data_IF_906290556024
#
_entry.id   IF_906290556024
#
_cell.length_a   1.000
_cell.length_b   1.000
_cell.length_c   1.000
_cell.angle_alpha   90.00
_cell.angle_beta   90.00
_cell.angle_gamma   90.00
#
_symmetry.space_group_name_H-M   'P 1'
#
loop_
_entity.id
_entity.type
_entity.pdbx_description
1 polymer ?
#
# COMPACT_ATOMS: atom_id res chain seq x y z
N UNK A 1 -0.50 38.60 -4.75
CA UNK A 1 -1.66 37.85 -3.82
C UNK A 1 -1.02 37.05 -3.08
N UNK A 2 -0.26 37.55 -2.04
CA UNK A 2 0.56 36.84 -1.03
C UNK A 2 -0.19 36.30 -0.16
N UNK A 3 -0.81 34.75 0.20
CA UNK A 3 -1.47 34.62 1.76
C UNK A 3 -0.23 34.14 2.74
N UNK A 4 -0.26 34.73 3.65
CA UNK A 4 0.39 34.79 5.14
C UNK A 4 0.34 33.38 5.85
N UNK A 5 1.31 33.93 6.50
CA UNK A 5 1.59 33.01 7.49
C UNK A 5 0.49 32.21 8.79
N UNK A 6 1.07 31.54 9.24
CA UNK A 6 1.02 31.04 10.58
C UNK A 6 1.59 29.46 11.09
N UNK A 7 3.16 29.54 11.44
CA UNK A 7 3.49 29.55 12.56
C UNK A 7 2.48 28.41 13.78
N UNK A 8 2.69 27.10 14.46
CA UNK A 8 2.22 26.21 14.82
C UNK A 8 3.29 26.02 15.89
N UNK A 9 3.57 26.76 17.09
CA UNK A 9 4.62 26.53 18.25
C UNK A 9 3.36 25.49 19.35
N UNK A 10 3.97 24.52 19.50
CA UNK A 10 3.26 24.16 20.89
C UNK A 10 4.86 23.38 21.89
N UNK A 11 5.26 24.25 22.88
CA UNK A 11 5.24 24.39 24.23
C UNK A 11 5.28 22.86 25.26
N UNK A 12 6.76 23.31 26.00
CA UNK A 12 6.57 22.95 26.95
C UNK A 12 6.20 21.88 27.76
N UNK A 13 6.82 21.13 28.82
CA UNK A 13 7.35 21.78 30.15
C UNK A 13 8.99 21.06 30.44
N UNK A 14 9.66 21.72 30.92
CA UNK A 14 10.08 21.84 31.97
C UNK A 14 9.50 21.26 33.48
N UNK A 15 10.33 20.84 33.85
CA UNK A 15 10.05 20.47 35.31
C UNK A 15 11.35 20.54 36.44
N UNK A 16 11.41 21.90 36.56
CA UNK A 16 12.48 22.07 37.59
C UNK A 16 11.79 21.59 39.21
N UNK A 17 12.24 20.75 39.68
CA UNK A 17 11.91 20.18 40.87
C UNK A 17 13.50 20.15 41.93
N UNK A 18 13.53 21.23 42.29
CA UNK A 18 14.61 21.79 43.33
C UNK A 18 14.07 21.24 44.52
N UNK A 19 14.32 20.64 45.43
CA UNK A 19 14.47 19.80 46.69
C UNK A 19 15.53 19.72 47.70
N UNK A 20 15.75 20.81 47.94
CA UNK A 20 17.18 20.89 49.02
C UNK A 20 16.30 19.76 50.22
N UNK A 21 17.37 18.94 49.83
CA UNK A 21 17.27 17.58 51.04
C UNK A 21 18.38 17.81 52.27
N UNK A 22 17.95 17.70 53.51
CA UNK A 22 19.29 18.13 54.59
C UNK A 22 20.03 17.33 54.75
N UNK A 23 21.37 17.58 54.70
CA UNK A 23 22.24 16.49 55.29
C UNK A 23 22.22 16.18 56.47
N UNK A 24 21.87 14.58 56.51
CA UNK A 24 22.21 13.94 57.53
C UNK A 24 23.51 12.84 57.29
N UNK A 25 24.82 12.98 57.81
CA UNK A 25 25.72 12.40 57.75
C UNK A 25 25.81 11.22 58.20
N UNK A 26 25.22 10.30 57.86
CA UNK A 26 25.24 8.78 58.76
C UNK A 26 26.23 8.30 57.30
N UNK A 27 27.34 8.01 58.33
CA UNK A 27 28.54 6.63 58.02
C UNK A 27 27.97 5.86 57.51
N UNK A 28 27.29 5.93 56.37
CA UNK A 28 27.23 4.70 55.50
C UNK A 28 28.36 3.66 55.27
N UNK A 29 28.80 2.39 55.93
CA UNK A 29 29.70 1.35 55.70
C UNK A 29 29.50 1.30 54.47
N UNK A 30 30.76 1.27 53.97
CA UNK A 30 30.79 0.85 52.18
C UNK A 30 30.54 -0.72 52.26
N UNK A 31 29.73 -0.86 51.94
CA UNK A 31 29.44 -2.27 51.78
C UNK A 31 30.76 -2.85 50.47
N UNK A 32 31.12 -2.90 50.68
CA UNK A 32 32.29 -4.05 50.00
C UNK A 32 31.62 -5.07 48.70
N UNK A 33 31.35 -4.93 47.88
CA UNK A 33 30.72 -5.65 46.73
C UNK A 33 31.58 -6.74 46.98
N UNK A 34 30.94 -7.95 46.79
CA UNK A 34 31.75 -9.30 47.13
C UNK A 34 32.39 -9.58 45.63
N UNK A 35 33.45 -10.12 45.51
CA UNK A 35 34.23 -10.55 43.86
C UNK A 35 33.02 -11.17 43.27
N UNK A 36 32.34 -12.26 43.60
CA UNK A 36 31.05 -12.31 42.86
C UNK A 36 30.03 -11.71 42.48
N UNK A 37 29.68 -10.32 42.67
CA UNK A 37 28.37 -9.28 42.28
C UNK A 37 29.65 -8.70 41.65
N UNK A 38 31.01 -8.34 41.63
CA UNK A 38 32.18 -7.62 40.86
C UNK A 38 32.26 -8.41 39.15
N UNK A 39 31.92 -9.92 39.26
CA UNK A 39 31.98 -10.66 38.55
C UNK A 39 30.80 -10.91 37.90
N UNK A 40 29.53 -10.51 38.59
CA UNK A 40 28.08 -10.28 37.74
C UNK A 40 27.84 -9.32 37.02
N UNK A 41 28.05 -8.25 37.43
CA UNK A 41 28.26 -6.71 36.72
C UNK A 41 29.18 -6.70 35.77
N UNK A 42 30.37 -7.11 35.59
CA UNK A 42 31.04 -7.11 34.51
C UNK A 42 30.77 -8.03 33.81
N UNK A 43 29.80 -9.80 33.61
CA UNK A 43 29.32 -9.77 32.54
C UNK A 43 27.85 -9.08 32.19
N UNK A 44 27.42 -8.24 33.14
CA UNK A 44 26.25 -7.75 32.35
C UNK A 44 26.96 -6.35 31.32
N UNK A 45 27.82 -6.17 31.76
CA UNK A 45 28.28 -4.98 31.22
C UNK A 45 28.68 -5.41 29.28
N UNK A 46 29.01 -6.79 29.85
CA UNK A 46 29.89 -6.98 28.25
C UNK A 46 28.54 -7.75 27.40
N UNK A 47 27.32 -8.28 28.29
CA UNK A 47 26.25 -8.59 27.57
C UNK A 47 25.56 -7.21 26.83
N UNK A 48 25.40 -5.98 27.38
CA UNK A 48 25.35 -4.81 27.09
C UNK A 48 25.82 -4.32 25.77
N UNK A 49 27.30 -4.11 25.86
CA UNK A 49 27.86 -4.01 24.70
C UNK A 49 27.96 -4.81 23.80
N UNK A 50 27.96 -5.60 23.49
CA UNK A 50 26.95 -6.81 22.40
C UNK A 50 26.28 -6.55 21.66
N UNK A 51 24.82 -6.03 22.46
CA UNK A 51 23.31 -6.11 22.14
C UNK A 51 23.92 -4.64 21.74
N UNK A 52 24.54 -3.58 22.12
CA UNK A 52 24.28 -1.96 21.63
C UNK A 52 24.68 -1.97 19.96
N UNK A 53 26.44 -3.18 19.92
CA UNK A 53 26.88 -2.95 18.89
C UNK A 53 26.37 -3.94 17.64
N UNK A 54 24.88 -4.99 18.24
CA UNK A 54 24.02 -5.26 17.15
C UNK A 54 23.24 -4.28 16.86
N UNK A 55 22.27 -3.44 17.53
CA UNK A 55 21.46 -2.34 16.92
C UNK A 55 22.28 -1.45 16.19
N UNK A 56 23.56 -1.17 16.75
CA UNK A 56 24.10 0.39 16.00
C UNK A 56 24.06 -0.37 14.22
N UNK A 57 24.78 -1.45 14.18
CA UNK A 57 24.70 -2.74 12.82
C UNK A 57 23.40 -2.35 12.26
N UNK A 58 22.56 -3.13 12.77
CA UNK A 58 21.35 -2.77 12.02
C UNK A 58 20.51 -1.35 11.93
N UNK A 59 20.71 -0.12 12.83
CA UNK A 59 20.55 1.46 12.27
C UNK A 59 21.51 1.58 11.31
N UNK A 60 22.72 1.18 11.08
CA UNK A 60 23.66 1.65 9.93
C UNK A 60 23.25 1.37 8.50
N UNK A 61 22.55 -0.37 8.62
CA UNK A 61 22.51 -1.05 7.39
C UNK A 61 20.67 -0.55 7.21
N UNK A 62 20.26 0.31 7.97
CA UNK A 62 18.82 0.30 7.84
C UNK A 62 19.16 1.87 7.02
N UNK A 63 19.92 2.66 7.38
CA UNK A 63 20.07 4.18 7.08
C UNK A 63 20.75 3.68 5.21
N UNK A 64 21.80 3.01 5.29
CA UNK A 64 22.17 2.55 4.33
C UNK A 64 21.28 2.61 2.91
N UNK A 65 20.29 1.43 3.08
CA UNK A 65 19.14 1.01 2.31
C UNK A 65 18.04 2.45 2.26
N UNK A 66 17.80 3.16 3.16
CA UNK A 66 17.15 4.15 3.12
C UNK A 66 17.74 4.93 2.17
N UNK A 67 18.83 5.89 2.37
CA UNK A 67 19.84 6.34 1.34
C UNK A 67 20.13 5.48 -0.17
N UNK A 68 20.21 4.32 -0.42
CA UNK A 68 20.31 3.70 -1.60
C UNK A 68 18.71 4.17 -2.08
N UNK A 69 17.19 4.05 -1.66
CA UNK A 69 16.42 4.33 -1.91
C UNK A 69 15.90 5.65 -2.73
N UNK A 70 16.59 7.01 -1.91
CA UNK A 70 16.66 7.95 -1.86
C UNK A 70 17.62 8.87 -2.71
N UNK A 71 18.82 7.55 -3.43
CA UNK A 71 19.78 8.07 -3.87
C UNK A 71 19.60 7.00 -5.02
N UNK A 72 18.61 6.04 -5.07
CA UNK A 72 18.12 5.55 -6.47
C UNK A 72 17.72 6.92 -7.25
N UNK A 73 18.60 7.46 -8.43
CA UNK A 73 17.53 8.69 -9.24
C UNK A 73 16.49 8.55 -9.96
N UNK A 74 15.37 8.96 -9.68
CA UNK A 74 13.88 9.16 -9.98
C UNK A 74 14.39 8.30 -11.59
N UNK A 75 14.46 7.29 -12.03
CA UNK A 75 15.00 7.55 -13.59
C UNK A 75 13.62 6.94 -14.45
N UNK A 76 12.41 6.58 -13.73
CA UNK A 76 11.62 7.16 -14.76
C UNK A 76 10.83 8.49 -14.45
N UNK A 77 11.55 9.81 -14.36
CA UNK A 77 11.23 10.61 -14.87
C UNK A 77 12.57 11.45 -16.09
N UNK A 78 12.84 10.49 -16.94
CA UNK A 78 13.32 10.92 -18.31
C UNK A 78 12.28 11.99 -18.18
N UNK A 79 12.55 13.20 -18.19
CA UNK A 79 11.84 14.32 -18.58
C UNK A 79 11.91 14.40 -20.45
N UNK A 80 10.89 13.44 -20.83
CA UNK A 80 10.27 13.34 -22.50
C UNK A 80 11.09 14.49 -22.61
N UNK A 81 11.44 15.12 -23.60
CA UNK A 81 11.58 16.22 -24.74
C UNK A 81 10.79 16.65 -25.28
N UNK A 82 9.58 17.87 -24.51
CA UNK A 82 8.29 17.86 -25.28
C UNK A 82 8.21 18.02 -26.39
N UNK A 83 9.11 18.22 -27.25
CA UNK A 83 9.52 18.07 -28.80
C UNK A 83 9.23 16.05 -29.37
N UNK A 84 8.95 15.30 -28.76
CA UNK A 84 8.63 13.99 -28.98
C UNK A 84 7.50 14.13 -28.80
N UNK A 85 6.98 14.30 -27.90
CA UNK A 85 5.31 14.37 -27.39
C UNK A 85 4.35 14.82 -28.59
N UNK A 86 5.06 15.11 -30.20
CA UNK A 86 4.01 14.97 -31.08
C UNK A 86 4.27 13.52 -31.55
N UNK A 87 5.02 12.86 -31.68
CA UNK A 87 5.21 12.02 -32.61
C UNK A 87 4.83 10.14 -31.93
N UNK A 88 3.57 10.72 -30.61
CA UNK A 88 2.96 9.43 -30.33
C UNK A 88 1.58 8.69 -31.18
N UNK A 89 2.19 7.43 -31.77
CA UNK A 89 1.47 6.93 -31.92
C UNK A 89 0.32 6.05 -31.53
N UNK A 90 -0.60 6.61 -31.80
CA UNK A 90 -1.99 5.83 -30.94
C UNK A 90 -2.40 4.37 -31.29
N UNK A 91 -2.34 3.80 -30.62
CA UNK A 91 -2.26 1.82 -30.25
C UNK A 91 -4.26 2.06 -30.08
N UNK A 92 -4.85 1.55 -31.06
CA UNK A 92 -6.03 0.88 -31.04
C UNK A 92 -6.49 -0.22 -30.32
N UNK A 93 -7.16 -0.27 -29.64
CA UNK A 93 -7.71 -1.61 -28.60
C UNK A 93 -8.15 -2.43 -29.91
N UNK A 94 -7.64 -4.00 -29.58
CA UNK A 94 -7.75 -5.09 -30.42
C UNK A 94 -9.39 -5.52 -30.07
N UNK A 95 -9.71 -6.03 -31.31
CA UNK A 95 -10.88 -6.91 -30.64
C UNK A 95 -11.06 -8.22 -29.73
N UNK A 96 -11.66 -8.23 -29.06
CA UNK A 96 -11.76 -9.08 -27.76
C UNK A 96 -11.56 -8.75 -26.37
N UNK A 97 -10.84 -9.66 -25.55
CA UNK A 97 -10.35 -9.46 -23.65
C UNK A 97 -9.41 -9.65 -24.19
N UNK A 98 -8.50 -9.20 -23.09
CA UNK A 98 -6.93 -10.01 -23.30
C UNK A 98 -6.95 -10.79 -21.81
N UNK A 99 -6.19 -12.14 -22.66
CA UNK A 99 -5.85 -13.27 -22.65
C UNK A 99 -6.87 -14.09 -22.35
N UNK A 100 -7.63 -14.23 -23.29
CA UNK A 100 -9.50 -14.63 -23.43
C UNK A 100 -9.21 -15.67 -24.70
N UNK A 101 -7.56 -16.46 -24.79
CA UNK A 101 -7.32 -18.18 -25.20
C UNK A 101 -7.68 -17.42 -27.04
N UNK A 102 -8.58 -18.02 -27.33
CA UNK A 102 -9.42 -18.34 -28.81
C UNK A 102 -9.58 -16.92 -29.45
N UNK A 103 -10.47 -15.91 -28.46
CA UNK A 103 -10.88 -14.95 -28.78
C UNK A 103 -10.30 -13.55 -28.36
N UNK A 104 -9.65 -14.42 -27.78
CA UNK A 104 -8.49 -12.66 -26.99
C UNK A 104 -7.31 -12.44 -27.64
N UNK A 105 -6.80 -11.35 -27.09
CA UNK A 105 -5.11 -11.04 -27.47
C UNK A 105 -4.70 -11.10 -26.53
N UNK A 106 -3.16 -10.73 -26.73
CA UNK A 106 -1.57 -10.38 -25.53
C UNK A 106 -2.29 -9.58 -25.53
N UNK A 107 -1.88 -8.91 -24.12
CA UNK A 107 -2.40 -7.43 -23.43
C UNK A 107 -0.95 -6.53 -23.92
N UNK A 108 0.60 -7.25 -23.55
CA UNK A 108 2.00 -6.74 -23.95
C UNK A 108 1.34 -6.71 -25.11
N UNK A 109 1.74 -7.48 -26.26
CA UNK A 109 1.70 -7.48 -27.74
C UNK A 109 0.85 -6.41 -28.04
N UNK A 110 -0.38 -6.06 -27.94
CA UNK A 110 -1.26 -5.60 -28.14
C UNK A 110 -0.72 -3.97 -27.60
N UNK A 111 0.05 -4.02 -26.56
CA UNK A 111 0.85 -2.51 -26.10
C UNK A 111 2.02 -2.42 -26.61
N UNK A 112 2.45 -2.85 -28.03
CA UNK A 112 3.81 -3.16 -28.54
C UNK A 112 5.11 -3.29 -27.63
N UNK A 113 5.07 -3.63 -26.62
CA UNK A 113 5.84 -4.05 -25.39
C UNK A 113 6.36 -5.13 -25.90
N UNK A 114 6.38 -6.24 -26.28
CA UNK A 114 6.71 -7.85 -26.43
C UNK A 114 8.32 -7.62 -27.01
N UNK A 115 8.89 -6.95 -26.93
CA UNK A 115 10.51 -7.11 -27.16
C UNK A 115 10.97 -7.17 -25.34
N UNK A 116 12.20 -7.92 -25.38
CA UNK A 116 13.00 -8.11 -23.79
C UNK A 116 13.11 -6.99 -23.30
N UNK A 117 13.74 -5.68 -23.77
CA UNK A 117 13.82 -4.59 -23.09
C UNK A 117 12.54 -3.56 -22.88
N UNK A 118 11.59 -4.17 -22.94
CA UNK A 118 10.19 -3.66 -22.73
C UNK A 118 9.54 -4.41 -21.84
N UNK A 119 9.85 -5.84 -21.10
CA UNK A 119 9.45 -5.79 -20.33
C UNK A 119 9.41 -5.95 -18.90
N UNK A 120 10.32 -4.96 -18.43
CA UNK A 120 10.48 -4.32 -16.97
C UNK A 120 9.27 -3.20 -17.18
N UNK A 121 9.24 -2.54 -18.46
CA UNK A 121 8.27 -1.55 -18.17
C UNK A 121 6.84 -1.86 -18.37
N UNK A 122 6.41 -2.98 -18.86
CA UNK A 122 5.46 -3.93 -18.68
C UNK A 122 4.58 -4.22 -17.37
N UNK A 123 5.91 -4.40 -16.58
CA UNK A 123 5.53 -5.31 -15.08
C UNK A 123 5.51 -3.90 -14.37
N UNK A 124 6.31 -2.81 -14.54
CA UNK A 124 6.44 -2.01 -13.80
C UNK A 124 4.75 -0.84 -13.89
N UNK A 125 4.48 -0.99 -14.84
CA UNK A 125 3.01 -0.83 -15.54
C UNK A 125 2.19 -1.42 -14.70
N UNK A 126 1.93 -2.88 -14.42
CA UNK A 126 0.97 -3.47 -14.13
C UNK A 126 1.09 -3.80 -11.87
N UNK A 127 2.80 -3.83 -11.72
CA UNK A 127 2.63 -2.89 -10.44
C UNK A 127 1.84 -1.57 -9.84
N UNK A 128 2.06 -0.60 -11.09
CA UNK A 128 1.66 0.92 -10.35
C UNK A 128 0.08 0.61 -10.94
N UNK A 129 -0.88 -0.56 -11.71
CA UNK A 129 -2.21 -0.45 -11.92
C UNK A 129 -2.76 -1.15 -10.66
N UNK A 130 -1.66 -2.17 -10.04
CA UNK A 130 -2.07 -3.00 -8.65
C UNK A 130 -1.82 -1.98 -7.54
N UNK A 131 -1.06 -1.04 -7.53
CA UNK A 131 -1.07 0.06 -6.68
C UNK A 131 -2.19 0.79 -6.85
N UNK A 132 -2.19 1.92 -8.08
CA UNK A 132 -3.45 2.50 -8.03
C UNK A 132 -4.66 1.91 -7.32
N UNK A 133 -5.08 0.60 -7.92
CA UNK A 133 -6.47 0.24 -7.35
C UNK A 133 -5.79 -0.25 -5.57
N UNK A 134 -5.03 -0.41 -4.84
CA UNK A 134 -5.33 -0.58 -3.62
C UNK A 134 -5.23 1.06 -2.79
N UNK A 135 -4.64 2.31 -3.74
CA UNK A 135 -5.23 3.40 -3.07
C UNK A 135 -5.95 4.11 -3.56
N UNK A 136 -7.31 3.43 -4.49
CA UNK A 136 -8.40 4.14 -4.64
C UNK A 136 -9.33 3.24 -3.91
N UNK A 137 -9.06 2.35 -3.08
CA UNK A 137 -9.69 1.20 -2.17
C UNK A 137 -11.02 0.76 -2.80
N UNK A 138 -10.57 0.00 -4.25
CA UNK A 138 -11.43 -0.70 -4.99
C UNK A 138 -11.89 -2.13 -4.35
N UNK A 139 -12.72 -2.38 -4.56
CA UNK A 139 -13.41 -3.72 -3.75
C UNK A 139 -12.54 -4.69 -4.68
N UNK A 140 -12.01 -5.41 -4.27
CA UNK A 140 -11.11 -6.70 -4.88
C UNK A 140 -11.75 -7.96 -5.02
N UNK A 141 -12.81 -7.84 -4.26
CA UNK A 141 -14.36 -9.19 -4.24
C UNK A 141 -15.39 -9.08 -5.33
N UNK A 142 -15.39 -7.94 -5.77
CA UNK A 142 -16.30 -7.52 -7.12
C UNK A 142 -15.96 -7.46 -8.10
N UNK A 143 -16.80 -8.12 -9.42
CA UNK A 143 -16.45 -8.00 -10.36
C UNK A 143 -15.94 -6.42 -11.22
N UNK A 144 -15.07 -6.25 -12.16
CA UNK A 144 -14.70 -5.00 -12.85
C UNK A 144 -16.07 -4.02 -13.21
N UNK A 145 -17.04 -4.68 -13.88
CA UNK A 145 -18.15 -4.04 -14.12
C UNK A 145 -18.56 -3.42 -12.52
N UNK A 146 -18.70 -3.98 -11.75
CA UNK A 146 -19.87 -3.44 -10.60
C UNK A 146 -18.98 -3.01 -9.69
N UNK A 147 -17.46 -2.47 -10.26
CA UNK A 147 -16.63 -1.03 -9.64
C UNK A 147 -17.01 0.17 -9.98
N UNK A 148 -17.02 1.49 -8.78
CA UNK A 148 -17.57 2.52 -8.90
C UNK A 148 -16.27 3.27 -9.97
N UNK A 149 -16.97 3.97 -10.77
CA UNK A 149 -15.98 4.27 -11.85
C UNK A 149 -15.40 5.58 -11.91
N UNK A 150 -15.26 6.24 -10.64
CA UNK A 150 -14.75 7.51 -10.25
C UNK A 150 -13.57 6.60 -9.84
N UNK A 151 -13.85 5.97 -8.77
CA UNK A 151 -12.15 4.66 -8.38
C UNK A 151 -11.54 4.26 -9.52
N UNK A 152 -11.98 3.75 -10.45
CA UNK A 152 -11.15 3.03 -11.57
C UNK A 152 -10.84 4.71 -11.94
N UNK A 153 -11.62 5.85 -12.67
CA UNK A 153 -10.55 6.75 -13.33
C UNK A 153 -9.66 7.10 -12.49
N UNK A 154 -9.33 7.20 -10.89
CA UNK A 154 -8.66 7.65 -10.32
C UNK A 154 -7.11 6.52 -10.53
N UNK A 155 -7.59 5.47 -10.63
CA UNK A 155 -6.56 4.23 -10.82
C UNK A 155 -5.96 4.84 -12.10
N UNK A 156 -6.68 5.32 -13.07
CA UNK A 156 -6.19 5.82 -14.05
C UNK A 156 -5.60 6.91 -14.53
N UNK A 157 -6.11 7.51 -13.73
CA UNK A 157 -4.94 8.81 -13.49
C UNK A 157 -3.76 8.95 -12.70
N UNK A 158 -4.00 8.00 -11.53
CA UNK A 158 -2.58 7.22 -10.82
C UNK A 158 -1.46 6.88 -11.79
N UNK A 159 -2.17 5.79 -12.80
CA UNK A 159 -1.06 5.34 -13.94
C UNK A 159 -0.59 6.51 -14.57
N UNK A 160 -1.44 6.85 -15.09
CA UNK A 160 -0.82 8.16 -16.32
C UNK A 160 0.42 8.95 -15.28
N UNK A 161 -0.45 9.11 -14.27
CA UNK A 161 0.85 10.32 -13.84
C UNK A 161 2.41 9.38 -13.35
N UNK A 162 2.40 8.13 -13.25
CA UNK A 162 3.55 7.45 -13.10
C UNK A 162 4.49 6.87 -13.78
N UNK A 163 3.68 6.76 -15.17
CA UNK A 163 4.33 6.15 -16.75
C UNK A 163 3.53 7.61 -17.50
N UNK A 164 5.09 7.28 -18.50
CA UNK A 164 4.36 8.74 -19.11
C UNK A 164 4.59 7.28 -20.48
N UNK A 165 4.76 6.80 -20.44
CA UNK A 165 4.23 5.82 -21.52
C UNK A 165 2.32 5.83 -21.83
N UNK A 166 1.93 6.14 -20.60
CA UNK A 166 0.54 5.57 -20.68
C UNK A 166 -0.12 6.92 -20.82
N UNK A 167 -0.35 7.20 -21.92
CA UNK A 167 -1.17 8.51 -22.58
C UNK A 167 -2.23 8.55 -23.00
N UNK A 168 -3.17 9.08 -23.05
CA UNK A 168 -4.92 9.06 -24.01
C UNK A 168 -4.46 8.84 -25.12
N UNK A 169 -3.39 9.97 -25.44
CA UNK A 169 -2.95 10.13 -27.38
C UNK A 169 -2.90 8.40 -27.71
N UNK A 170 -1.68 7.61 -26.97
CA UNK A 170 -1.46 6.34 -27.23
C UNK A 170 -2.41 5.42 -27.02
N UNK A 171 -3.18 5.30 -25.92
CA UNK A 171 -4.30 4.45 -25.63
C UNK A 171 -5.93 5.31 -25.64
N UNK A 172 -6.36 5.43 -26.34
CA UNK A 172 -7.83 5.94 -26.42
C UNK A 172 -8.22 5.00 -25.20
N UNK A 173 -9.28 5.91 -24.77
CA UNK A 173 -10.11 5.51 -23.01
C UNK A 173 -9.31 4.96 -22.24
N UNK A 174 -8.23 4.88 -22.15
CA UNK A 174 -7.12 4.12 -21.09
C UNK A 174 -7.33 2.66 -21.52
N UNK A 175 -7.72 1.98 -22.59
CA UNK A 175 -8.01 0.28 -22.41
C UNK A 175 -7.17 0.00 -21.94
N UNK A 176 -5.85 0.31 -22.25
CA UNK A 176 -4.72 -0.59 -21.63
C UNK A 176 -4.71 -1.32 -19.94
N UNK A 177 -4.54 0.19 -19.68
CA UNK A 177 -4.66 0.37 -17.87
C UNK A 177 -6.33 -0.65 -17.65
N UNK A 178 -7.11 -0.35 -18.19
CA UNK A 178 -8.34 -1.27 -17.84
C UNK A 178 -8.04 -2.84 -18.32
N UNK A 179 -7.84 -2.84 -19.07
CA UNK A 179 -7.49 -4.23 -19.75
C UNK A 179 -6.64 -5.18 -18.91
N UNK A 180 -5.32 -4.65 -18.13
CA UNK A 180 -4.20 -5.14 -16.80
C UNK A 180 -5.27 -4.74 -15.74
N UNK A 181 -6.08 -3.83 -14.98
CA UNK A 181 -7.00 -3.64 -13.71
C UNK A 181 -7.52 -4.89 -14.06
N UNK A 182 -8.63 -5.37 -14.92
CA UNK A 182 -9.31 -6.65 -15.20
C UNK A 182 -8.44 -7.63 -14.94
N UNK A 183 -7.74 -7.83 -15.32
CA UNK A 183 -6.98 -8.95 -15.49
C UNK A 183 -6.55 -9.13 -13.65
N UNK A 184 -6.11 -7.99 -12.87
CA UNK A 184 -5.56 -8.07 -11.57
C UNK A 184 -6.86 -8.43 -10.67
N UNK A 185 -7.58 -8.03 -11.00
CA UNK A 185 -9.21 -8.25 -10.09
C UNK A 185 -9.18 -9.67 -10.53
N UNK A 186 -9.26 -10.42 -11.54
CA UNK A 186 -9.70 -11.45 -11.87
C UNK A 186 -8.15 -12.64 -11.27
N UNK A 187 -7.46 -12.36 -11.49
CA UNK A 187 -6.38 -13.05 -10.88
C UNK A 187 -6.28 -13.15 -9.26
N UNK A 188 -6.74 -12.10 -8.84
CA UNK A 188 -7.16 -12.09 -7.37
C UNK A 188 -7.81 -12.68 -6.72
N UNK A 189 -9.23 -12.75 -7.35
CA UNK A 189 -10.36 -13.64 -6.91
C UNK A 189 -10.12 -14.90 -7.23
N UNK A 190 -9.78 -15.42 -8.22
CA UNK A 190 -8.95 -16.69 -8.23
C UNK A 190 -8.00 -17.13 -7.07
N UNK A 191 -6.93 -16.19 -6.95
CA UNK A 191 -6.05 -16.52 -6.02
C UNK A 191 -6.60 -16.87 -4.22
N UNK A 192 -7.68 -15.70 -3.56
CA UNK A 192 -8.58 -15.73 -3.04
C UNK A 192 -9.61 -16.77 -2.96
N UNK A 193 -10.07 -17.31 -3.86
CA UNK A 193 -11.26 -18.62 -3.65
C UNK A 193 -10.19 -19.91 -3.60
N UNK A 194 -8.94 -20.05 -4.57
CA UNK A 194 -7.92 -20.99 -4.47
C UNK A 194 -7.36 -21.29 -2.70
N UNK A 195 -7.58 -19.93 -2.05
CA UNK A 195 -6.81 -19.79 -0.71
C UNK A 195 -8.24 -19.65 0.58
N UNK A 196 -8.91 -19.92 0.18
CA UNK A 196 -10.83 -20.31 1.01
C UNK A 196 -10.87 -18.96 1.62
N UNK A 197 -9.86 -17.57 0.92
CA UNK A 197 -10.87 -16.33 1.24
C UNK A 197 -12.04 -15.60 1.18
N UNK A 198 -12.31 -16.67 -0.21
CA UNK A 198 -13.53 -16.02 -0.40
C UNK A 198 -14.06 -16.87 -1.11
N UNK A 199 -15.74 -17.09 -0.55
CA UNK A 199 -16.63 -18.36 -1.37
C UNK A 199 -16.20 -18.45 -2.92
N UNK A 200 -16.66 -19.82 -3.71
CA UNK A 200 -16.63 -20.04 -5.30
C UNK A 200 -18.19 -19.36 -5.77
N UNK A 201 -17.81 -19.32 -7.07
CA UNK A 201 -18.99 -18.58 -7.47
C UNK A 201 -19.93 -19.75 -7.53
N UNK A 202 -19.91 -21.00 -7.62
CA UNK A 202 -20.29 -21.88 -7.46
C UNK A 202 -20.92 -22.19 -6.01
N UNK A 203 -20.71 -21.75 -4.90
CA UNK A 203 -20.96 -22.09 -3.74
C UNK A 203 -22.01 -20.95 -3.44
N UNK A 204 -21.49 -19.85 -4.06
CA UNK A 204 -22.50 -18.78 -4.21
C UNK A 204 -23.70 -18.92 -4.56
N UNK A 205 -24.00 -19.72 -5.85
CA UNK A 205 -25.13 -19.82 -6.77
C UNK A 205 -25.65 -21.08 -5.74
N UNK A 206 -25.23 -22.07 -5.55
CA UNK A 206 -26.13 -22.85 -4.47
C UNK A 206 -26.70 -22.17 -3.64
N UNK A 207 -25.67 -21.01 -2.71
CA UNK A 207 -27.17 -20.66 -1.79
C UNK A 207 -28.25 -19.81 -2.29
N UNK A 208 -27.80 -18.94 -3.31
CA UNK A 208 -29.21 -18.40 -3.71
C UNK A 208 -30.16 -19.11 -3.92
N UNK A 209 -29.34 -20.42 -5.27
CA UNK A 209 -30.59 -21.52 -6.01
C UNK A 209 -31.08 -21.81 -4.63
N UNK A 210 -30.16 -22.68 -3.53
CA UNK A 210 -31.18 -23.42 -2.47
C UNK A 210 -31.97 -22.45 -1.69
N UNK A 211 -32.98 -20.77 -2.10
CA UNK A 211 -33.75 -20.35 -1.39
C UNK A 211 -33.29 -19.89 0.13
N UNK A 212 -32.09 -20.07 0.54
CA UNK A 212 -31.89 -19.43 1.72
C UNK A 212 -31.67 -17.67 1.22
N UNK A 213 -33.61 -17.52 1.12
CA UNK A 213 -33.01 -15.35 0.92
C UNK A 213 -32.22 -15.49 2.65
N UNK A 214 -31.54 -14.83 3.27
CA UNK A 214 -31.79 -14.77 4.46
C UNK A 214 -32.38 -14.27 5.11
N UNK A 215 -32.78 -15.29 5.72
CA UNK A 215 -34.35 -14.92 6.91
C UNK A 215 -34.22 -13.22 8.05
N UNK A 216 -33.45 -12.66 7.35
CA UNK A 216 -33.28 -11.55 8.02
C UNK A 216 -33.75 -10.24 7.57
N UNK A 217 -34.55 -10.68 6.20
CA UNK A 217 -34.97 -9.70 5.77
C UNK A 217 -36.77 -9.93 6.21
N UNK A 218 -36.87 -11.04 6.86
CA UNK A 218 -37.96 -11.53 7.68
C UNK A 218 -38.37 -10.97 9.21
N UNK A 219 -37.20 -10.20 9.74
CA UNK A 219 -37.35 -9.75 10.99
C UNK A 219 -38.39 -8.49 11.25
N UNK A 220 -39.93 -9.18 12.00
CA UNK A 220 -41.00 -8.27 11.83
C UNK A 220 -40.28 -6.98 12.04
N UNK A 221 -41.03 -6.00 11.81
CA UNK A 221 -40.96 -4.48 12.20
C UNK A 221 -40.98 -3.92 13.62
N UNK A 222 -40.02 -4.34 14.40
CA UNK A 222 -40.01 -4.02 15.69
C UNK A 222 -41.40 -2.61 15.65
N UNK A 223 -42.23 -2.37 16.14
CA UNK A 223 -42.93 -0.81 16.19
C UNK A 223 -42.14 -0.30 17.45
N UNK A 224 -41.36 0.50 17.31
CA UNK A 224 -41.07 1.39 17.93
C UNK A 224 -42.47 1.95 18.64
N UNK A 225 -43.12 1.25 19.99
CA UNK A 225 -43.97 1.87 20.96
C UNK A 225 -43.22 2.45 21.35
N UNK A 226 -43.70 3.70 21.14
CA UNK A 226 -43.08 5.30 21.80
C UNK A 226 -43.40 4.96 23.37
N UNK A 227 -42.82 4.99 23.92
CA UNK A 227 -42.79 5.69 25.45
C UNK A 227 -42.60 7.07 25.63
N UNK A 228 -43.34 7.88 25.87
CA UNK A 228 -43.92 8.94 25.99
C UNK A 228 -44.25 8.85 27.51
N UNK A 229 -43.96 9.62 28.23
CA UNK A 229 -44.27 9.95 29.85
C UNK A 229 -43.51 11.04 30.02
N UNK A 230 -44.44 11.87 29.99
CA UNK A 230 -43.95 13.40 30.79
C UNK A 230 -42.88 13.68 31.49
#
# INVERSE_FOLDING_TARGET
MPRQTTNNSSTTTASRGNKENQSTSRASKSKRLSAAEQAAVLDQVAQLSAQLELANKERDQAKEMAQRHANSPRRDQAALNPADADQIQVIMKPKGEAGDGKRGFNLRDAMDLDGDDNKELYEAIQRSVKNGAIMARLDMSADYRRQDPEKIADVFKYVRKVHAYMTRKRFPADWAAGEMLKQYLRNYRRYSVKKGRMESREAKKQRENAGVRSRFDDLPDIEEEGAGDE
#
